data_IF_206169381252
#
_entry.id   IF_206169381252
#
_cell.length_a   1.000
_cell.length_b   1.000
_cell.length_c   1.000
_cell.angle_alpha   90.00
_cell.angle_beta   90.00
_cell.angle_gamma   90.00
#
_symmetry.space_group_name_H-M   'P 1'
#
loop_
_entity.id
_entity.type
_entity.pdbx_description
1 polymer ?
#
# COMPACT_ATOMS: atom_id res chain seq x y z
N UNK A 1 87.63 23.83 -27.34
CA UNK A 1 87.97 24.17 -25.97
C UNK A 1 86.10 24.60 -25.56
N UNK A 2 85.58 23.67 -24.76
CA UNK A 2 83.82 23.65 -24.89
C UNK A 2 84.21 23.37 -22.88
N UNK A 3 83.87 24.53 -22.05
CA UNK A 3 83.96 24.12 -21.03
C UNK A 3 82.97 23.84 -20.13
N UNK A 4 83.76 22.22 -19.33
CA UNK A 4 82.56 21.38 -18.47
C UNK A 4 82.50 21.95 -17.48
N UNK A 5 81.14 22.44 -16.65
CA UNK A 5 80.54 22.52 -15.21
C UNK A 5 81.09 21.61 -14.64
N UNK A 6 81.68 21.39 -13.27
CA UNK A 6 82.09 20.58 -12.32
C UNK A 6 80.53 20.27 -10.88
N UNK A 7 80.40 19.34 -11.53
CA UNK A 7 79.44 18.74 -10.20
C UNK A 7 80.00 19.01 -9.12
N UNK A 8 78.70 19.28 -8.00
CA UNK A 8 78.87 19.26 -6.45
C UNK A 8 78.26 18.30 -6.32
N UNK A 9 79.18 17.67 -4.87
CA UNK A 9 78.30 16.58 -3.60
C UNK A 9 77.63 16.82 -3.35
N UNK A 10 75.78 16.41 -3.00
CA UNK A 10 75.24 16.38 -2.60
C UNK A 10 75.30 15.58 -1.43
N UNK A 11 75.34 16.43 -0.08
CA UNK A 11 75.23 16.02 1.27
C UNK A 11 74.41 15.25 1.56
N UNK A 12 74.60 13.90 1.79
CA UNK A 12 73.21 13.15 2.49
C UNK A 12 73.56 13.25 4.03
N UNK A 13 72.16 13.88 4.31
CA UNK A 13 72.20 14.03 5.79
C UNK A 13 70.57 12.92 6.09
N UNK A 14 71.47 12.36 7.55
CA UNK A 14 70.81 11.18 7.88
C UNK A 14 69.71 12.03 9.19
N UNK A 15 68.70 12.27 9.02
CA UNK A 15 67.64 12.47 9.75
C UNK A 15 67.11 11.07 10.75
N UNK A 16 67.67 11.29 11.85
CA UNK A 16 67.63 10.52 13.23
C UNK A 16 66.18 10.12 13.75
N UNK A 17 65.54 8.84 13.99
CA UNK A 17 64.19 8.73 14.65
C UNK A 17 63.97 9.54 16.07
N UNK A 18 62.77 10.06 16.28
CA UNK A 18 62.81 10.06 17.78
C UNK A 18 62.06 9.06 18.48
N UNK A 19 63.04 8.67 19.43
CA UNK A 19 62.22 7.70 20.40
C UNK A 19 61.34 8.31 20.93
N UNK A 20 60.32 7.08 21.21
CA UNK A 20 58.69 7.33 22.02
C UNK A 20 59.30 8.14 23.36
N UNK A 21 58.73 9.05 23.65
CA UNK A 21 58.45 9.32 25.53
C UNK A 21 56.87 9.41 25.73
N UNK A 22 57.13 8.59 26.68
CA UNK A 22 56.07 7.72 27.36
C UNK A 22 55.30 9.66 27.71
N UNK A 23 54.22 9.82 27.49
CA UNK A 23 53.94 11.10 28.33
C UNK A 23 52.59 10.63 29.23
N UNK A 24 52.75 10.67 30.48
CA UNK A 24 51.68 10.91 31.60
C UNK A 24 50.65 11.00 31.38
N UNK A 25 49.70 9.47 31.71
CA UNK A 25 48.67 9.53 32.58
C UNK A 25 48.02 11.11 32.87
N UNK A 26 47.05 11.98 32.80
CA UNK A 26 46.69 13.29 33.29
C UNK A 26 44.86 12.62 34.18
N UNK A 27 44.47 12.21 34.75
CA UNK A 27 42.81 11.81 35.05
C UNK A 27 42.78 13.23 35.50
N UNK A 28 41.60 13.65 34.86
CA UNK A 28 40.61 14.69 35.47
C UNK A 28 39.89 14.43 36.54
N UNK A 29 40.33 15.11 38.03
CA UNK A 29 39.05 14.68 39.11
C UNK A 29 37.77 14.69 38.72
N UNK A 30 37.54 13.76 39.33
CA UNK A 30 35.91 13.58 39.76
C UNK A 30 35.44 14.48 40.46
N UNK A 31 34.55 15.28 39.48
CA UNK A 31 33.50 16.57 40.23
C UNK A 31 32.34 16.13 40.89
N UNK A 32 32.13 15.10 41.66
CA UNK A 32 30.65 15.19 42.35
C UNK A 32 29.85 16.42 42.25
N UNK A 33 28.88 16.24 41.39
CA UNK A 33 28.11 17.40 41.52
C UNK A 33 26.35 16.97 41.79
N UNK A 34 26.24 16.72 43.02
CA UNK A 34 24.85 16.21 43.64
C UNK A 34 24.19 17.22 42.86
N UNK A 35 22.93 16.28 42.18
CA UNK A 35 21.73 17.18 41.78
C UNK A 35 20.59 17.30 42.93
N UNK A 36 20.53 18.57 43.04
CA UNK A 36 19.77 19.08 43.91
C UNK A 36 17.99 18.73 43.60
N UNK A 37 17.37 17.88 44.58
CA UNK A 37 16.14 17.88 44.78
C UNK A 37 15.04 19.18 44.47
N UNK A 38 14.65 18.98 43.01
CA UNK A 38 13.53 19.68 42.48
C UNK A 38 12.35 19.01 42.64
N UNK A 39 11.55 20.02 43.49
CA UNK A 39 10.65 20.00 43.53
C UNK A 39 9.39 18.75 42.50
N UNK A 40 8.50 18.52 42.94
CA UNK A 40 7.52 17.91 42.47
C UNK A 40 6.79 18.57 42.10
N UNK A 41 5.89 18.81 41.07
CA UNK A 41 5.05 19.37 40.26
C UNK A 41 3.68 19.14 41.21
N UNK A 42 3.00 20.34 41.76
CA UNK A 42 1.80 20.26 42.77
C UNK A 42 0.60 19.55 41.99
N UNK A 43 0.10 18.75 42.93
CA UNK A 43 -1.45 18.00 42.68
C UNK A 43 -2.33 19.14 42.44
N UNK A 44 -3.33 19.52 41.26
CA UNK A 44 -4.13 19.98 40.69
C UNK A 44 -5.49 19.48 41.72
N UNK A 45 -5.93 20.76 43.46
CA UNK A 45 -6.74 20.71 43.63
C UNK A 45 -8.46 20.16 43.15
N UNK A 46 -8.49 19.39 44.15
CA UNK A 46 -9.84 18.49 43.48
C UNK A 46 -11.10 19.82 43.70
N UNK A 47 -11.30 20.09 42.71
CA UNK A 47 -12.69 21.05 42.36
C UNK A 47 -14.24 20.02 43.49
N UNK A 48 -15.21 20.68 43.79
CA UNK A 48 -15.85 19.86 44.68
C UNK A 48 -16.77 19.37 43.51
N UNK A 49 -17.43 18.32 43.75
CA UNK A 49 -18.70 17.74 43.68
C UNK A 49 -19.97 18.69 43.73
N UNK A 50 -20.46 18.82 42.61
CA UNK A 50 -22.06 19.19 42.75
C UNK A 50 -22.43 18.17 41.76
N UNK A 51 -23.28 17.51 42.95
CA UNK A 51 -24.11 16.06 43.42
C UNK A 51 -25.79 17.05 42.00
N UNK A 52 -25.17 16.61 41.06
CA UNK A 52 -26.73 16.63 39.93
C UNK A 52 -27.20 15.51 39.96
N UNK A 53 -28.75 15.75 40.91
CA UNK A 53 -29.69 14.24 40.52
C UNK A 53 -29.66 13.99 39.49
N UNK A 54 -29.97 12.67 39.15
CA UNK A 54 -30.64 12.23 37.78
C UNK A 54 -31.92 12.75 37.75
N UNK A 55 -32.07 13.32 36.60
CA UNK A 55 -33.60 13.58 36.21
C UNK A 55 -33.92 12.56 35.95
N UNK A 56 -35.14 12.00 36.37
CA UNK A 56 -36.35 11.02 35.72
C UNK A 56 -36.60 11.10 34.73
N UNK A 57 -36.42 9.86 33.99
CA UNK A 57 -36.70 9.59 32.66
C UNK A 57 -38.42 10.59 32.52
N UNK A 58 -38.78 11.36 31.58
CA UNK A 58 -39.97 11.42 31.06
C UNK A 58 -40.69 10.36 30.21
N UNK A 59 -41.94 9.95 31.04
CA UNK A 59 -42.68 9.06 30.17
C UNK A 59 -42.57 9.29 29.00
N UNK A 60 -42.73 7.90 28.15
CA UNK A 60 -42.87 7.96 26.45
C UNK A 60 -44.25 8.65 26.66
N UNK A 61 -44.74 9.37 25.66
CA UNK A 61 -46.24 9.50 25.07
C UNK A 61 -47.05 7.96 24.76
N UNK A 62 -47.92 7.94 25.63
CA UNK A 62 -48.64 7.04 25.44
C UNK A 62 -49.43 7.27 23.81
N UNK A 63 -48.77 6.04 23.07
CA UNK A 63 -49.82 6.10 22.02
C UNK A 63 -51.06 5.55 22.14
N UNK A 64 -52.04 6.61 22.03
CA UNK A 64 -53.50 7.18 22.09
C UNK A 64 -53.94 5.71 20.88
N UNK A 65 -54.86 4.49 21.56
CA UNK A 65 -55.25 3.29 21.29
C UNK A 65 -56.53 3.65 19.92
N UNK A 66 -56.60 3.92 19.05
CA UNK A 66 -57.62 4.19 17.71
C UNK A 66 -58.57 2.99 18.08
N UNK A 67 -59.78 3.09 18.63
CA UNK A 67 -61.05 2.44 18.84
C UNK A 67 -61.26 1.40 17.83
N UNK A 68 -61.30 0.43 17.66
CA UNK A 68 -61.54 -0.61 17.00
C UNK A 68 -63.00 -0.81 16.84
N UNK A 69 -63.58 -0.21 15.66
CA UNK A 69 -65.24 -0.24 15.41
C UNK A 69 -65.51 -1.91 15.61
N UNK A 70 -67.09 -2.23 16.33
CA UNK A 70 -67.62 -3.02 16.34
C UNK A 70 -67.52 -3.52 14.74
N UNK A 71 -67.25 -4.55 14.15
CA UNK A 71 -68.10 -5.41 12.91
C UNK A 71 -69.33 -5.46 12.96
N UNK A 72 -70.15 -5.08 12.02
CA UNK A 72 -71.43 -5.27 11.87
C UNK A 72 -71.96 -6.38 11.81
N UNK A 73 -72.17 -7.52 12.29
CA UNK A 73 -72.75 -8.65 12.38
C UNK A 73 -74.03 -8.62 11.47
N UNK A 74 -74.09 -9.11 9.99
CA UNK A 74 -75.33 -8.92 9.36
C UNK A 74 -75.94 -10.05 9.53
N UNK A 75 -77.46 -10.19 10.24
CA UNK A 75 -78.42 -10.42 10.79
C UNK A 75 -78.41 -11.57 9.43
N UNK A 76 -78.65 -12.49 9.56
CA UNK A 76 -79.89 -13.62 8.69
C UNK A 76 -80.85 -13.91 8.96
N UNK A 77 -81.18 -12.97 7.51
CA UNK A 77 -83.08 -13.28 7.00
C UNK A 77 -83.54 -14.88 7.48
N UNK A 78 -84.35 -15.30 7.95
CA UNK A 78 -84.97 -16.47 7.56
C UNK A 78 -85.39 -16.50 6.16
N UNK A 79 -84.67 -17.22 5.39
CA UNK A 79 -85.40 -17.53 3.70
C UNK A 79 -86.61 -18.62 4.43
N UNK A 80 -87.68 -18.17 3.61
CA UNK A 80 -89.09 -18.54 2.94
C UNK A 80 -88.91 -19.99 1.71
N UNK A 81 -89.11 -21.00 2.32
CA UNK A 81 -88.68 -21.89 0.92
C UNK A 81 -89.82 -21.84 -0.24
N UNK A 82 -88.99 -21.10 -1.48
CA UNK A 82 -90.14 -20.92 -2.58
C UNK A 82 -90.25 -22.33 -3.40
N UNK A 83 -91.17 -22.64 -3.47
CA UNK A 83 -91.57 -23.90 -4.09
C UNK A 83 -91.31 -23.90 -5.59
N UNK A 84 -90.33 -24.14 -6.24
CA UNK A 84 -89.94 -24.47 -7.57
C UNK A 84 -90.49 -25.79 -8.28
N UNK A 85 -91.90 -24.96 -9.26
CA UNK A 85 -92.04 -25.65 -10.36
C UNK A 85 -91.18 -26.26 -11.05
N UNK A 86 -90.58 -27.47 -11.50
CA UNK A 86 -90.14 -28.02 -12.14
C UNK A 86 -90.25 -27.45 -13.85
N UNK A 87 -89.04 -27.31 -14.90
CA UNK A 87 -89.12 -26.79 -15.56
C UNK A 87 -87.68 -27.29 -15.98
N UNK A 88 -87.59 -28.61 -16.12
CA UNK A 88 -86.48 -29.21 -17.12
C UNK A 88 -85.47 -28.67 -18.00
N UNK A 89 -84.34 -27.68 -17.98
CA UNK A 89 -83.90 -26.88 -18.67
C UNK A 89 -82.65 -28.41 -19.09
N UNK A 90 -82.73 -28.68 -20.07
CA UNK A 90 -81.82 -29.56 -21.18
C UNK A 90 -80.45 -29.18 -20.73
N UNK A 91 -79.45 -30.11 -19.91
CA UNK A 91 -78.21 -30.01 -20.06
C UNK A 91 -77.45 -29.98 -21.28
N UNK A 92 -77.22 -28.73 -21.26
CA UNK A 92 -76.06 -28.23 -22.55
C UNK A 92 -74.98 -28.94 -22.40
N UNK A 93 -73.89 -29.97 -22.67
CA UNK A 93 -72.70 -30.16 -22.37
C UNK A 93 -72.05 -29.47 -22.36
N UNK A 94 -71.55 -28.19 -21.45
CA UNK A 94 -70.20 -27.36 -21.39
C UNK A 94 -69.17 -28.38 -21.31
N UNK A 95 -68.74 -27.46 -23.01
CA UNK A 95 -67.79 -28.08 -23.08
C UNK A 95 -66.40 -26.92 -22.82
N UNK A 96 -65.89 -27.45 -21.43
CA UNK A 96 -64.76 -27.49 -20.79
C UNK A 96 -63.56 -27.25 -21.62
N UNK A 97 -63.59 -27.12 -22.70
CA UNK A 97 -62.21 -27.12 -23.38
C UNK A 97 -60.99 -25.73 -22.54
N UNK A 98 -60.20 -26.28 -21.86
CA UNK A 98 -58.92 -25.83 -21.21
C UNK A 98 -58.99 -24.49 -22.29
N UNK A 99 -58.85 -23.06 -22.23
CA UNK A 99 -58.46 -22.05 -22.98
C UNK A 99 -56.82 -22.02 -23.14
N UNK A 100 -57.01 -22.47 -24.66
CA UNK A 100 -55.38 -22.57 -24.78
C UNK A 100 -55.03 -21.27 -25.13
N UNK A 101 -54.65 -20.45 -24.50
CA UNK A 101 -53.72 -19.43 -24.35
C UNK A 101 -52.95 -19.00 -25.89
N UNK A 102 -52.93 -18.79 -26.44
CA UNK A 102 -52.03 -18.31 -28.32
C UNK A 102 -50.56 -18.69 -27.24
N UNK A 103 -49.93 -19.49 -28.05
CA UNK A 103 -48.49 -19.13 -27.97
C UNK A 103 -47.68 -18.29 -27.69
N UNK A 104 -48.26 -16.89 -28.81
CA UNK A 104 -48.08 -15.79 -28.68
C UNK A 104 -47.77 -15.14 -27.10
N UNK A 105 -48.84 -15.10 -26.46
CA UNK A 105 -49.11 -14.18 -25.47
C UNK A 105 -48.00 -14.88 -23.92
N UNK A 106 -48.11 -16.59 -24.29
CA UNK A 106 -46.96 -16.53 -23.31
C UNK A 106 -45.69 -17.02 -23.64
N UNK A 107 -44.89 -16.51 -24.93
CA UNK A 107 -43.75 -16.01 -25.14
C UNK A 107 -43.46 -14.49 -24.55
N UNK A 108 -44.69 -13.70 -24.40
CA UNK A 108 -44.26 -12.20 -24.52
C UNK A 108 -44.32 -12.54 -22.64
N UNK A 109 -45.25 -12.96 -22.20
CA UNK A 109 -45.26 -13.26 -20.75
C UNK A 109 -44.12 -13.37 -20.27
N UNK A 110 -43.20 -14.72 -20.88
CA UNK A 110 -42.14 -15.48 -20.44
C UNK A 110 -40.60 -13.97 -20.89
N UNK A 111 -40.81 -13.56 -21.60
CA UNK A 111 -39.97 -12.77 -22.11
C UNK A 111 -39.82 -11.35 -20.78
N UNK A 112 -41.24 -10.97 -20.52
CA UNK A 112 -41.43 -9.86 -19.43
C UNK A 112 -40.56 -10.12 -18.28
N UNK A 113 -41.03 -11.50 -18.12
CA UNK A 113 -40.73 -11.98 -16.86
C UNK A 113 -38.80 -12.02 -16.66
N UNK A 114 -38.47 -12.79 -18.14
CA UNK A 114 -36.81 -12.72 -18.19
C UNK A 114 -36.60 -11.05 -18.54
N UNK A 115 -36.74 -10.25 -18.59
CA UNK A 115 -36.40 -8.88 -18.39
C UNK A 115 -36.69 -8.26 -17.08
N UNK A 116 -37.51 -8.69 -16.36
CA UNK A 116 -37.81 -8.29 -14.97
C UNK A 116 -37.00 -8.74 -13.96
N UNK A 117 -36.07 -10.44 -14.37
CA UNK A 117 -35.58 -11.23 -13.58
C UNK A 117 -33.96 -10.38 -13.89
N UNK A 118 -33.54 -10.04 -14.76
CA UNK A 118 -32.40 -9.39 -15.52
C UNK A 118 -32.16 -7.90 -14.99
N UNK A 119 -33.31 -7.07 -15.05
CA UNK A 119 -32.95 -6.08 -13.83
C UNK A 119 -33.05 -6.15 -12.43
N UNK A 120 -33.38 -7.15 -11.84
CA UNK A 120 -33.43 -7.15 -10.48
C UNK A 120 -31.98 -7.67 -9.86
N UNK A 121 -31.30 -8.86 -11.03
CA UNK A 121 -30.20 -9.74 -11.27
C UNK A 121 -29.37 -7.74 -11.15
N UNK A 122 -29.25 -7.39 -12.23
CA UNK A 122 -28.36 -6.05 -12.28
C UNK A 122 -28.45 -5.35 -11.30
N UNK A 123 -29.36 -4.77 -10.78
CA UNK A 123 -29.89 -4.14 -9.09
C UNK A 123 -29.23 -4.62 -8.40
N UNK A 124 -29.46 -6.25 -8.04
CA UNK A 124 -28.84 -6.67 -7.25
C UNK A 124 -27.34 -6.77 -7.05
N UNK A 125 -26.92 -6.78 -8.20
CA UNK A 125 -25.27 -6.93 -8.27
C UNK A 125 -24.71 -5.59 -8.17
N UNK A 126 -25.74 -4.27 -8.61
CA UNK A 126 -25.13 -3.43 -8.75
C UNK A 126 -24.57 -2.51 -7.02
N UNK A 127 -25.98 -2.90 -6.32
CA UNK A 127 -25.82 -2.87 -4.79
C UNK A 127 -24.46 -3.64 -4.14
N UNK A 128 -24.37 -4.82 -4.46
CA UNK A 128 -23.03 -5.39 -3.80
C UNK A 128 -21.67 -4.59 -4.14
N UNK A 129 -21.35 -4.52 -5.97
CA UNK A 129 -20.42 -3.71 -6.15
C UNK A 129 -20.26 -2.40 -5.72
N UNK A 130 -21.04 -1.55 -5.55
CA UNK A 130 -21.04 -0.76 -5.37
C UNK A 130 -20.77 0.13 -3.57
N UNK A 131 -20.98 -1.14 -2.70
CA UNK A 131 -21.30 -1.47 -1.16
C UNK A 131 -19.54 -1.05 -0.43
N UNK A 132 -19.36 0.25 -0.85
CA UNK A 132 -18.24 0.50 0.28
C UNK A 132 -17.46 0.40 1.18
N UNK A 133 -18.63 -0.06 1.93
CA UNK A 133 -18.21 -0.83 3.78
C UNK A 133 -17.97 -2.00 3.28
N UNK A 134 -18.46 -2.77 2.09
CA UNK A 134 -18.24 -4.35 2.06
C UNK A 134 -16.79 -4.27 1.53
N UNK A 135 -16.44 -3.45 0.68
CA UNK A 135 -14.83 -3.25 0.23
C UNK A 135 -13.86 -3.08 1.62
N UNK A 136 -14.36 -1.88 2.31
CA UNK A 136 -13.25 -1.44 3.41
C UNK A 136 -13.48 -2.73 4.22
N UNK A 137 -14.37 -3.71 4.54
CA UNK A 137 -14.05 -4.75 5.49
C UNK A 137 -13.74 -6.33 4.75
N UNK A 138 -14.13 -5.88 3.60
CA UNK A 138 -13.36 -7.41 3.00
C UNK A 138 -11.71 -6.98 2.84
N UNK A 139 -11.06 -5.40 2.54
CA UNK A 139 -10.17 -5.00 2.74
C UNK A 139 -9.01 -5.53 3.94
N UNK A 140 -9.75 -5.37 5.31
CA UNK A 140 -9.65 -5.01 6.60
C UNK A 140 -9.48 -6.59 7.31
N UNK A 141 -10.39 -7.23 6.59
CA UNK A 141 -10.28 -8.75 6.93
C UNK A 141 -8.34 -9.59 6.45
N UNK A 142 -8.59 -9.21 4.59
CA UNK A 142 -7.65 -9.81 4.27
C UNK A 142 -6.40 -9.44 4.90
N UNK A 143 -6.23 -8.18 5.18
CA UNK A 143 -4.40 -7.48 5.99
C UNK A 143 -4.93 -8.47 7.32
N UNK A 144 -5.69 -8.29 8.19
CA UNK A 144 -5.97 -8.83 9.42
C UNK A 144 -5.29 -10.47 9.46
N UNK A 145 -6.05 -11.22 8.20
CA UNK A 145 -5.83 -12.54 8.11
C UNK A 145 -4.51 -12.98 7.50
N UNK A 146 -3.37 -12.02 6.27
CA UNK A 146 -2.38 -11.69 6.30
C UNK A 146 -2.74 -12.32 5.01
N UNK A 147 -4.24 -12.35 3.95
CA UNK A 147 -4.64 -12.84 2.47
C UNK A 147 -3.84 -11.31 1.48
N UNK A 148 -2.47 -11.38 1.60
CA UNK A 148 -2.03 -10.65 0.61
C UNK A 148 -2.36 -10.37 -0.65
N UNK A 149 -2.96 -11.66 -0.98
CA UNK A 149 -3.57 -11.96 -2.50
C UNK A 149 -4.82 -10.72 -2.81
N UNK A 150 -5.46 -10.86 -1.88
CA UNK A 150 -6.70 -10.29 -1.98
C UNK A 150 -6.94 -9.24 -1.34
N UNK A 151 -6.04 -8.89 -0.27
CA UNK A 151 -5.50 -6.93 0.35
C UNK A 151 -5.62 -6.29 -1.19
N UNK A 152 -4.55 -6.79 -1.69
CA UNK A 152 -3.65 -6.33 -3.13
C UNK A 152 -4.81 -5.93 -3.81
N UNK A 153 -5.38 -6.71 -4.30
CA UNK A 153 -7.19 -7.30 -5.38
C UNK A 153 -7.83 -5.72 -5.10
N UNK A 154 -7.68 -5.44 -4.00
CA UNK A 154 -8.58 -4.54 -3.29
C UNK A 154 -8.33 -2.69 -3.35
N UNK A 155 -6.79 -2.67 -3.73
CA UNK A 155 -6.12 -1.29 -3.73
C UNK A 155 -6.43 -0.35 -5.10
N UNK A 156 -6.53 0.85 -5.31
CA UNK A 156 -6.35 0.89 -6.59
C UNK A 156 -5.03 1.98 -6.62
N UNK A 157 -4.30 1.65 -7.45
CA UNK A 157 -3.06 1.29 -6.57
C UNK A 157 -2.92 2.21 -8.55
N UNK A 158 -1.56 3.60 -8.30
CA UNK A 158 -1.58 4.23 -9.68
C UNK A 158 -0.48 3.04 -10.48
N UNK A 159 -0.59 3.59 -11.82
CA UNK A 159 0.18 2.59 -12.63
C UNK A 159 1.56 2.90 -12.62
N UNK A 160 2.28 1.46 -11.92
CA UNK A 160 3.72 1.75 -11.36
C UNK A 160 4.87 0.41 -11.62
N UNK A 161 5.65 0.59 -12.19
CA UNK A 161 6.29 -0.97 -12.05
C UNK A 161 6.52 -2.07 -11.27
N UNK A 162 6.83 -0.89 -10.04
CA UNK A 162 7.72 -1.28 -8.52
C UNK A 162 6.38 -1.82 -8.18
N UNK A 163 5.30 -1.35 -8.38
CA UNK A 163 3.89 -1.91 -7.76
C UNK A 163 3.61 -3.20 -7.76
N UNK A 164 3.99 -3.75 -7.64
CA UNK A 164 3.65 -5.51 -8.39
C UNK A 164 3.22 -6.32 -7.06
N UNK A 165 2.03 -7.37 -6.94
CA UNK A 165 1.31 -8.07 -6.00
C UNK A 165 2.79 -8.77 -5.75
N UNK A 166 3.93 -8.79 -5.89
CA UNK A 166 5.08 -9.77 -4.87
C UNK A 166 5.65 -8.88 -4.46
N UNK A 167 5.64 -7.59 -4.61
CA UNK A 167 6.17 -6.43 -3.74
C UNK A 167 5.89 -5.44 -2.70
N UNK A 168 3.92 -5.99 -2.82
CA UNK A 168 2.85 -5.80 -1.78
C UNK A 168 3.32 -6.85 -0.50
N UNK A 169 3.29 -7.83 -1.15
CA UNK A 169 3.42 -9.51 -0.72
C UNK A 169 4.52 -9.22 0.47
N UNK A 170 5.91 -8.84 -0.13
CA UNK A 170 7.53 -8.69 0.15
C UNK A 170 7.57 -7.41 1.61
N UNK A 171 6.74 -6.33 1.38
CA UNK A 171 6.46 -5.31 2.53
C UNK A 171 6.01 -5.92 3.76
N UNK A 172 5.39 -6.83 3.47
CA UNK A 172 4.41 -7.70 5.03
C UNK A 172 4.38 -8.61 5.24
N UNK A 173 5.85 -9.19 5.23
CA UNK A 173 6.68 -10.76 4.85
C UNK A 173 6.35 -11.31 6.49
N UNK A 174 6.60 -9.90 7.10
CA UNK A 174 7.16 -10.14 8.81
C UNK A 174 5.58 -10.01 9.61
N UNK A 175 4.28 -9.69 9.27
CA UNK A 175 2.81 -9.19 9.29
C UNK A 175 2.76 -11.09 10.29
N UNK A 176 1.70 -11.54 11.13
CA UNK A 176 1.05 -12.44 11.74
C UNK A 176 -0.40 -12.41 11.44
N UNK A 177 -0.94 -13.20 10.60
CA UNK A 177 -1.94 -13.07 10.93
C UNK A 177 -3.05 -13.45 11.81
N UNK A 178 -4.64 -12.93 12.30
CA UNK A 178 -5.30 -13.31 12.73
C UNK A 178 -6.74 -13.23 12.87
N UNK A 179 -7.30 -14.49 12.88
CA UNK A 179 -8.45 -14.70 12.29
C UNK A 179 -9.29 -13.60 13.02
N UNK A 180 -10.04 -13.22 11.67
CA UNK A 180 -11.30 -12.25 12.10
C UNK A 180 -12.69 -12.94 12.32
N UNK A 181 -13.00 -12.65 13.59
CA UNK A 181 -14.32 -13.46 14.11
C UNK A 181 -15.96 -12.49 13.70
N UNK A 182 -15.90 -11.05 13.56
CA UNK A 182 -17.25 -10.17 13.93
C UNK A 182 -16.20 -9.25 13.12
N UNK A 183 -17.03 -8.34 12.15
CA UNK A 183 -16.90 -7.02 11.70
C UNK A 183 -18.25 -6.28 11.74
N UNK A 184 -17.89 -5.19 11.92
CA UNK A 184 -19.05 -3.59 11.76
C UNK A 184 -18.33 -2.22 11.51
N UNK A 185 -18.63 -2.24 10.19
CA UNK A 185 -18.22 -0.92 9.45
C UNK A 185 -19.09 0.42 9.43
N UNK A 186 -18.58 1.27 9.77
CA UNK A 186 -18.90 3.11 9.88
C UNK A 186 -18.48 4.00 9.20
N UNK A 187 -19.33 5.20 8.74
CA UNK A 187 -18.65 6.17 7.99
C UNK A 187 -17.96 7.29 8.92
N UNK A 188 -16.62 7.61 8.56
CA UNK A 188 -15.97 8.45 9.06
C UNK A 188 -16.39 10.26 8.64
N UNK A 189 -16.53 11.23 8.90
CA UNK A 189 -16.27 12.79 8.51
C UNK A 189 -14.97 12.75 8.62
N UNK A 190 -14.30 12.96 7.39
CA UNK A 190 -12.91 13.49 7.19
C UNK A 190 -12.80 14.20 6.44
N UNK A 191 -11.26 15.50 6.17
CA UNK A 191 -11.36 16.05 5.03
C UNK A 191 -11.17 15.17 3.13
N UNK A 192 -10.54 13.74 3.49
CA UNK A 192 -10.72 12.82 2.72
C UNK A 192 -12.09 12.59 1.75
N UNK A 193 -13.09 12.20 2.89
CA UNK A 193 -14.60 12.25 2.49
C UNK A 193 -15.21 12.83 2.19
N UNK A 194 -14.90 13.91 2.22
CA UNK A 194 -15.62 15.38 1.85
C UNK A 194 -15.53 15.45 0.25
N UNK A 195 -14.39 14.93 -0.51
CA UNK A 195 -13.75 15.07 -2.09
C UNK A 195 -14.72 14.09 -2.49
N UNK A 196 -15.25 14.58 -3.85
CA UNK A 196 -15.93 13.71 -4.39
C UNK A 196 -15.60 12.62 -4.97
N UNK A 197 -16.70 11.68 -4.73
CA UNK A 197 -15.74 10.13 -5.37
C UNK A 197 -15.59 9.35 -3.92
N UNK A 198 -14.92 9.95 -2.99
CA UNK A 198 -14.09 9.61 -1.74
C UNK A 198 -15.13 9.22 -0.64
N UNK A 199 -14.48 8.09 0.09
CA UNK A 199 -15.14 7.50 1.23
C UNK A 199 -14.14 7.31 2.30
N UNK A 200 -14.27 7.41 3.64
CA UNK A 200 -13.95 6.95 5.03
C UNK A 200 -14.28 6.11 5.79
N UNK A 201 -13.81 4.95 5.84
CA UNK A 201 -14.78 4.28 6.73
C UNK A 201 -13.94 3.72 7.70
N UNK A 202 -14.51 3.69 9.28
CA UNK A 202 -14.06 2.91 10.35
C UNK A 202 -14.45 1.61 10.86
N UNK A 203 -13.43 0.38 10.38
CA UNK A 203 -13.89 -0.75 10.51
C UNK A 203 -13.08 -1.40 12.04
N UNK A 204 -14.37 -1.66 13.07
CA UNK A 204 -13.97 -2.53 13.78
C UNK A 204 -13.91 -3.78 13.60
N UNK A 205 -13.17 -4.77 14.20
CA UNK A 205 -12.97 -6.19 13.96
C UNK A 205 -12.68 -6.92 14.94
N UNK A 206 -12.95 -8.10 15.62
CA UNK A 206 -12.36 -8.85 17.04
C UNK A 206 -11.49 -10.31 16.05
N UNK A 207 -10.65 -10.26 16.94
CA UNK A 207 -9.02 -11.21 16.66
C UNK A 207 -9.58 -12.12 18.68
N UNK A 208 -8.55 -13.29 17.92
CA UNK A 208 -7.73 -13.62 19.21
C UNK A 208 -7.59 -12.77 20.30
N UNK A 209 -6.85 -11.29 20.17
CA UNK A 209 -6.05 -10.72 20.55
C UNK A 209 -6.81 -9.75 20.80
N UNK A 210 -7.86 -9.57 20.42
CA UNK A 210 -9.23 -8.57 20.95
C UNK A 210 -9.95 -7.88 20.03
N UNK A 211 -10.64 -6.99 20.63
CA UNK A 211 -11.08 -5.47 19.70
C UNK A 211 -10.10 -4.95 18.55
N UNK A 212 -10.17 -4.61 17.56
CA UNK A 212 -9.04 -3.83 16.57
C UNK A 212 -10.14 -2.82 15.99
N UNK A 213 -9.80 -1.56 15.61
CA UNK A 213 -10.07 -0.40 14.61
C UNK A 213 -9.24 0.19 13.54
N UNK A 214 -9.50 -0.16 12.46
CA UNK A 214 -9.21 0.29 11.30
C UNK A 214 -9.68 1.28 10.19
N UNK A 215 -8.84 2.61 9.98
CA UNK A 215 -9.32 3.81 9.43
C UNK A 215 -9.44 3.14 7.77
N UNK A 216 -10.45 3.19 6.81
CA UNK A 216 -9.97 2.80 5.77
C UNK A 216 -10.62 3.82 4.43
N UNK A 217 -9.76 4.12 3.80
CA UNK A 217 -9.88 5.40 2.52
C UNK A 217 -10.29 4.94 1.57
N UNK A 218 -11.24 5.26 0.90
CA UNK A 218 -11.84 4.57 -0.30
C UNK A 218 -11.84 5.70 -1.61
N UNK A 219 -11.74 5.40 -2.90
CA UNK A 219 -11.95 5.58 -3.98
C UNK A 219 -12.18 5.20 -4.76
N UNK A 220 -12.99 5.94 -5.64
CA UNK A 220 -13.58 5.40 -6.72
C UNK A 220 -12.75 4.86 -7.83
N UNK A 221 -12.65 3.68 -8.30
CA UNK A 221 -11.83 2.98 -9.08
C UNK A 221 -12.34 3.72 -10.32
N UNK A 222 -10.93 3.78 -11.13
CA UNK A 222 -10.66 4.27 -12.65
C UNK A 222 -11.59 3.69 -13.30
N UNK A 223 -12.31 2.28 -12.91
CA UNK A 223 -12.68 1.53 -14.19
C UNK A 223 -14.32 1.18 -13.61
N UNK A 224 -15.33 1.44 -14.32
CA UNK A 224 -16.85 1.55 -13.92
C UNK A 224 -17.01 -0.07 -13.72
N UNK A 225 -18.12 -0.51 -13.64
CA UNK A 225 -18.19 -2.17 -13.20
C UNK A 225 -19.95 -1.80 -14.19
N UNK A 226 -19.47 -3.39 -15.41
CA UNK A 226 -20.78 -2.82 -16.25
C UNK A 226 -20.99 -1.60 -16.76
N UNK A 227 -19.99 -0.15 -16.93
CA UNK A 227 -20.05 0.95 -17.64
C UNK A 227 -21.00 1.43 -16.81
N UNK A 228 -21.63 1.57 -15.44
CA UNK A 228 -22.49 2.32 -14.70
C UNK A 228 -22.81 2.31 -13.08
N UNK A 229 -21.97 1.34 -12.95
CA UNK A 229 -22.26 1.21 -11.17
C UNK A 229 -20.19 1.70 -10.55
N UNK A 230 -20.38 2.43 -10.11
CA UNK A 230 -19.08 3.08 -9.35
C UNK A 230 -18.43 2.01 -8.47
N UNK A 231 -17.25 1.19 -8.55
CA UNK A 231 -16.58 0.45 -7.93
C UNK A 231 -15.42 0.92 -7.13
N UNK A 232 -15.81 0.79 -5.34
CA UNK A 232 -14.94 1.53 -4.38
C UNK A 232 -13.54 0.55 -4.18
N UNK A 233 -12.61 0.84 -4.41
CA UNK A 233 -11.28 0.44 -3.68
C UNK A 233 -10.90 1.29 -2.86
N UNK A 234 -9.66 0.62 -2.05
CA UNK A 234 -8.94 1.30 -1.10
C UNK A 234 -7.50 2.51 -1.66
N UNK A 235 -7.96 3.46 -1.24
CA UNK A 235 -7.09 4.39 -1.88
C UNK A 235 -5.30 4.05 -1.85
N UNK A 236 -4.28 3.85 -2.54
CA UNK A 236 -3.09 4.04 -2.12
C UNK A 236 -2.24 4.83 -1.77
N UNK A 237 -3.17 6.07 -1.19
CA UNK A 237 -2.25 7.40 -0.47
C UNK A 237 -1.41 7.47 0.75
N UNK A 238 -1.98 5.86 0.98
CA UNK A 238 -1.05 5.73 2.69
C UNK A 238 -0.24 4.85 2.51
N UNK A 239 -0.72 4.06 1.36
CA UNK A 239 0.01 2.83 0.95
C UNK A 239 1.79 2.83 0.15
N UNK A 240 1.43 3.66 -0.58
CA UNK A 240 2.69 4.22 -1.53
C UNK A 240 3.50 5.64 -1.21
N UNK A 241 4.49 5.16 -1.51
CA UNK A 241 5.74 6.91 -1.12
C UNK A 241 5.98 7.08 -2.73
N UNK A 242 6.05 8.54 -3.33
CA UNK A 242 6.19 8.92 -4.28
C UNK A 242 7.69 8.94 -4.49
N UNK A 243 8.38 9.44 -5.72
CA UNK A 243 9.56 10.00 -5.81
C UNK A 243 10.82 9.81 -5.09
N UNK A 244 10.82 8.26 -5.11
CA UNK A 244 11.65 8.04 -4.03
C UNK A 244 13.17 8.00 -4.84
N UNK A 245 14.58 8.59 -4.58
CA UNK A 245 15.29 8.32 -4.91
C UNK A 245 16.24 7.80 -4.47
N UNK A 246 17.41 6.59 -5.33
CA UNK A 246 17.78 5.74 -5.07
C UNK A 246 19.57 6.22 -5.91
N UNK A 247 20.64 6.26 -5.29
CA UNK A 247 21.66 6.17 -6.09
C UNK A 247 22.34 5.48 -5.64
N UNK A 248 23.12 4.52 -6.62
CA UNK A 248 23.99 3.53 -6.77
C UNK A 248 25.30 3.90 -7.53
N UNK A 249 26.57 3.18 -7.67
CA UNK A 249 27.53 3.54 -7.77
C UNK A 249 27.68 3.04 -9.63
N UNK A 250 27.91 3.90 -10.39
CA UNK A 250 28.03 4.01 -11.58
C UNK A 250 28.54 2.26 -12.52
N UNK A 251 27.88 2.36 -13.47
CA UNK A 251 27.81 1.39 -14.12
C UNK A 251 27.71 -0.26 -13.66
N UNK A 252 26.84 -0.20 -12.51
CA UNK A 252 25.96 -1.24 -11.49
C UNK A 252 24.38 -1.31 -12.14
N UNK A 253 23.41 -2.50 -11.73
CA UNK A 253 22.57 -2.57 -12.07
C UNK A 253 21.58 -2.53 -11.00
N UNK A 254 20.24 -1.90 -10.81
CA UNK A 254 19.39 -2.04 -9.85
C UNK A 254 18.58 -2.85 -9.92
N UNK A 255 18.22 -3.61 -8.82
CA UNK A 255 16.85 -4.07 -9.00
C UNK A 255 16.13 -3.93 -7.54
N UNK A 256 14.62 -3.22 -7.36
CA UNK A 256 13.51 -3.07 -6.65
C UNK A 256 12.86 -4.31 -6.19
N UNK A 257 12.76 -4.87 -5.32
CA UNK A 257 11.67 -6.44 -5.47
C UNK A 257 11.92 -6.95 -6.30
N UNK A 258 12.97 -7.76 -6.58
CA UNK A 258 13.51 -8.31 -8.33
C UNK A 258 13.12 -7.92 -9.54
N UNK A 259 12.46 -6.61 -9.24
CA UNK A 259 12.26 -5.81 -10.96
C UNK A 259 13.56 -5.08 -11.24
N UNK A 260 13.72 -5.24 -12.54
CA UNK A 260 15.47 -4.12 -13.24
C UNK A 260 14.67 -2.76 -13.05
N UNK A 261 15.50 -1.82 -12.56
CA UNK A 261 15.01 -0.44 -12.86
C UNK A 261 16.07 0.24 -14.16
N UNK A 262 14.91 0.12 -14.94
CA UNK A 262 15.60 0.60 -16.38
C UNK A 262 16.19 2.22 -16.29
N UNK A 263 16.83 2.34 -17.50
CA UNK A 263 17.52 3.86 -17.58
C UNK A 263 16.63 5.27 -17.98
N UNK A 264 15.45 4.44 -18.25
CA UNK A 264 14.19 5.43 -17.71
C UNK A 264 13.92 6.03 -16.84
N UNK A 265 14.69 5.62 -15.46
CA UNK A 265 14.55 6.18 -14.02
C UNK A 265 15.38 6.96 -13.27
N UNK A 266 16.55 7.31 -14.62
CA UNK A 266 17.41 7.91 -14.36
C UNK A 266 17.27 9.17 -13.99
N UNK A 267 17.67 9.65 -13.17
CA UNK A 267 17.52 11.43 -12.97
C UNK A 267 18.55 12.49 -14.15
N UNK A 268 18.14 13.83 -15.07
CA UNK A 268 18.46 13.98 -15.90
C UNK A 268 20.02 14.65 -15.51
N UNK A 269 20.33 14.15 -13.97
CA UNK A 269 21.76 14.85 -13.56
C UNK A 269 22.60 13.70 -13.71
N UNK A 270 21.82 12.63 -13.77
CA UNK A 270 22.58 10.97 -13.86
C UNK A 270 22.97 10.64 -15.68
N UNK A 271 22.05 11.24 -16.67
CA UNK A 271 21.92 11.15 -17.98
C UNK A 271 22.84 11.72 -18.79
N UNK A 272 23.13 13.06 -18.11
CA UNK A 272 24.15 13.93 -18.21
C UNK A 272 25.65 13.69 -18.04
N UNK A 273 25.69 12.89 -16.87
CA UNK A 273 26.69 11.86 -16.72
C UNK A 273 28.69 12.17 -16.34
N UNK A 274 29.05 13.12 -15.56
CA UNK A 274 29.90 13.04 -14.94
C UNK A 274 29.95 12.63 -13.25
N UNK A 275 29.19 11.76 -12.99
CA UNK A 275 29.34 11.78 -11.33
C UNK A 275 29.76 10.34 -10.86
N UNK A 276 29.83 10.00 -10.13
CA UNK A 276 30.75 8.47 -9.84
C UNK A 276 29.20 7.91 -9.35
N UNK A 277 28.22 8.23 -9.37
CA UNK A 277 27.01 7.37 -8.86
C UNK A 277 25.51 7.40 -10.22
N UNK A 278 24.72 6.54 -10.67
CA UNK A 278 23.78 6.81 -11.23
C UNK A 278 22.64 7.10 -9.98
N UNK A 279 21.61 8.27 -10.35
CA UNK A 279 20.33 8.13 -9.65
C UNK A 279 19.41 8.00 -10.74
N UNK A 280 18.58 6.81 -9.77
CA UNK A 280 17.13 6.96 -10.20
C UNK A 280 16.47 7.18 -9.27
N UNK A 281 14.91 7.91 -10.08
CA UNK A 281 13.92 8.74 -9.48
C UNK A 281 12.76 7.73 -9.38
N UNK A 282 12.54 7.02 -8.61
CA UNK A 282 11.01 5.95 -8.71
C UNK A 282 9.64 6.70 -8.31
N UNK A 283 9.05 6.55 -9.24
CA UNK A 283 7.73 7.32 -9.19
C UNK A 283 6.91 6.46 -8.22
N UNK A 284 6.98 5.40 -7.38
CA UNK A 284 5.97 4.79 -6.63
C UNK A 284 6.87 3.32 -6.22
N UNK A 285 7.14 2.93 -5.01
CA UNK A 285 7.30 2.39 -3.95
C UNK A 285 6.02 1.82 -2.90
N UNK A 286 6.17 1.21 -2.83
CA UNK A 286 5.22 0.16 -1.34
C UNK A 286 6.16 1.18 -0.08
N UNK A 287 4.79 1.82 0.88
CA UNK A 287 5.28 1.86 2.16
C UNK A 287 5.78 1.13 2.68
N UNK A 288 7.09 1.06 3.46
CA UNK A 288 7.73 -0.44 4.17
C UNK A 288 8.80 -0.88 3.54
N UNK A 289 9.39 -1.79 3.82
CA UNK A 289 10.57 -2.66 3.61
C UNK A 289 10.46 -2.71 2.05
N UNK A 290 11.33 -2.83 1.22
CA UNK A 290 11.46 -2.98 0.34
C UNK A 290 12.98 -3.75 -0.32
N UNK A 291 13.36 -4.88 -1.07
CA UNK A 291 14.28 -5.14 -1.37
C UNK A 291 15.01 -5.14 -2.19
N UNK A 292 16.20 -4.40 -1.81
CA UNK A 292 16.80 -3.63 -3.10
C UNK A 292 18.39 -4.73 -3.12
N UNK A 293 18.57 -5.49 -4.80
CA UNK A 293 19.94 -5.62 -4.92
C UNK A 293 20.44 -5.07 -6.17
N UNK A 294 21.60 -5.26 -6.20
CA UNK A 294 22.45 -4.42 -7.20
C UNK A 294 23.56 -5.29 -7.88
N UNK A 295 24.19 -5.25 -8.75
CA UNK A 295 24.53 -6.15 -9.44
C UNK A 295 25.78 -5.48 -10.25
N UNK A 296 26.91 -6.30 -10.75
CA UNK A 296 27.98 -5.73 -11.30
C UNK A 296 28.72 -6.64 -12.01
N UNK A 297 29.97 -6.39 -13.00
CA UNK A 297 30.77 -7.12 -13.01
C UNK A 297 31.77 -7.63 -12.22
N UNK A 298 32.05 -6.77 -11.91
CA UNK A 298 33.25 -6.61 -10.93
C UNK A 298 32.95 -6.60 -9.42
N UNK A 299 31.62 -6.96 -8.84
CA UNK A 299 31.23 -6.68 -7.51
C UNK A 299 29.97 -7.76 -7.41
N UNK A 300 30.36 -8.91 -6.52
CA UNK A 300 29.27 -9.80 -6.21
C UNK A 300 28.05 -8.95 -5.59
N UNK A 301 27.10 -9.91 -5.95
CA UNK A 301 25.93 -9.25 -5.78
C UNK A 301 25.01 -8.90 -4.56
N UNK A 302 24.73 -7.92 -4.45
CA UNK A 302 24.67 -6.97 -2.68
C UNK A 302 23.33 -6.83 -3.03
N UNK A 303 22.61 -7.46 -1.49
CA UNK A 303 21.30 -6.85 -1.29
C UNK A 303 20.97 -6.22 0.10
N UNK A 304 20.26 -5.81 -0.17
CA UNK A 304 19.98 -4.43 1.40
C UNK A 304 18.24 -4.45 1.16
N UNK A 305 17.93 -4.06 2.41
CA UNK A 305 16.26 -3.52 2.79
C UNK A 305 16.23 -1.87 2.80
N UNK A 306 15.50 -1.12 1.88
CA UNK A 306 15.09 0.19 1.73
C UNK A 306 13.69 0.33 2.29
N UNK A 307 13.98 0.98 3.57
CA UNK A 307 12.68 1.34 4.15
C UNK A 307 12.17 2.39 3.35
N UNK A 308 11.14 2.08 2.58
CA UNK A 308 10.47 3.38 1.88
C UNK A 308 9.38 4.33 3.17
N UNK A 309 9.44 5.88 3.18
CA UNK A 309 8.41 6.05 4.23
C UNK A 309 8.78 7.33 3.31
N UNK A 310 7.35 8.16 3.66
CA UNK A 310 6.87 9.75 3.43
C UNK A 310 7.78 10.80 3.49
N UNK A 311 8.63 10.41 4.52
CA UNK A 311 9.91 11.80 4.87
C UNK A 311 11.10 11.42 4.70
N UNK A 312 11.27 10.29 3.64
CA UNK A 312 12.71 10.12 3.20
C UNK A 312 12.97 9.89 1.66
N UNK A 313 13.24 11.00 1.27
CA UNK A 313 13.49 11.55 -0.10
C UNK A 313 14.49 10.83 -1.01
N UNK A 314 16.02 10.23 -0.09
CA UNK A 314 17.06 9.99 -1.04
C UNK A 314 17.81 8.64 -0.04
N UNK A 315 17.71 7.69 -1.20
CA UNK A 315 18.50 6.64 0.00
C UNK A 315 20.26 6.07 -0.93
N UNK A 316 20.98 5.61 -0.59
CA UNK A 316 22.52 5.51 -1.26
C UNK A 316 22.23 4.16 -0.84
N UNK A 317 22.78 3.16 -1.98
CA UNK A 317 23.07 1.62 -2.18
C UNK A 317 24.49 1.07 -2.50
N UNK A 318 25.19 0.40 -1.82
CA UNK A 318 26.21 -0.25 -2.77
C UNK A 318 27.39 0.18 -2.09
N UNK A 319 27.08 1.74 -1.79
CA UNK A 319 28.76 2.82 -2.03
C UNK A 319 30.06 1.75 -0.72
N UNK A 320 29.59 1.25 0.00
CA UNK A 320 30.39 0.94 0.97
C UNK A 320 30.97 -0.84 1.20
N UNK A 321 29.20 -1.61 0.99
CA UNK A 321 29.24 -2.92 1.78
C UNK A 321 29.63 -3.77 0.45
N UNK A 322 29.13 -3.31 -1.07
CA UNK A 322 29.41 -4.39 -2.29
C UNK A 322 31.09 -4.93 -1.80
N UNK A 323 31.26 -6.28 -2.02
CA UNK A 323 32.33 -6.45 -2.01
C UNK A 323 33.13 -7.23 -3.82
N UNK A 324 33.99 -6.77 -3.71
CA UNK A 324 34.75 -7.04 -5.06
C UNK A 324 34.67 -8.07 -5.60
N UNK A 325 34.53 -8.39 -6.75
CA UNK A 325 34.53 -10.33 -7.14
C UNK A 325 36.16 -10.94 -7.50
N UNK A 326 37.11 -11.00 -6.70
CA UNK A 326 38.68 -11.51 -6.13
C UNK A 326 39.04 -11.90 -7.85
N UNK A 327 38.23 -12.57 -8.90
CA UNK A 327 39.29 -12.88 -9.77
C UNK A 327 38.70 -11.80 -11.02
N UNK A 328 37.78 -11.30 -10.90
CA UNK A 328 37.96 -9.92 -11.72
C UNK A 328 38.40 -9.19 -11.07
N UNK A 329 39.11 -8.32 -9.84
CA UNK A 329 39.98 -7.64 -9.11
C UNK A 329 41.37 -7.78 -9.95
N UNK A 330 42.19 -9.53 -9.73
CA UNK A 330 43.21 -9.38 -10.38
C UNK A 330 43.19 -9.27 -12.13
N UNK A 331 42.38 -9.44 -12.45
CA UNK A 331 41.80 -9.30 -14.17
C UNK A 331 42.22 -8.13 -14.60
N UNK A 332 41.67 -7.01 -13.62
CA UNK A 332 41.74 -5.51 -13.92
C UNK A 332 43.03 -4.74 -13.77
N UNK A 333 43.91 -5.49 -11.96
CA UNK A 333 45.27 -5.61 -11.50
C UNK A 333 46.47 -5.38 -12.99
N UNK A 334 46.42 -7.09 -13.34
CA UNK A 334 46.76 -7.35 -14.99
C UNK A 334 46.70 -6.70 -15.86
N UNK A 335 45.97 -6.17 -16.07
CA UNK A 335 45.20 -5.42 -17.77
C UNK A 335 46.18 -3.74 -16.78
N UNK A 336 45.86 -3.14 -15.96
CA UNK A 336 46.05 -2.01 -15.80
C UNK A 336 48.09 -2.09 -15.72
N UNK A 337 48.91 -2.85 -15.03
CA UNK A 337 49.77 -3.46 -15.50
C UNK A 337 50.52 -3.55 -16.60
N UNK A 338 49.24 -4.13 -17.94
CA UNK A 338 49.91 -4.09 -18.69
C UNK A 338 49.47 -2.55 -19.60
N UNK A 339 48.46 -2.18 -19.11
CA UNK A 339 48.52 -0.60 -20.02
C UNK A 339 49.53 0.31 -19.65
N UNK A 340 50.57 0.28 -18.15
CA UNK A 340 51.65 1.07 -17.66
C UNK A 340 52.43 0.26 -18.57
N UNK A 341 53.28 -0.83 -18.79
CA UNK A 341 54.05 -1.68 -19.56
C UNK A 341 54.30 -0.85 -20.93
N UNK A 342 52.49 -0.77 -21.46
CA UNK A 342 52.58 -0.11 -22.86
C UNK A 342 52.84 1.50 -22.69
N UNK A 343 52.45 2.24 -21.61
CA UNK A 343 52.97 3.97 -21.92
C UNK A 343 54.14 3.96 -21.32
N UNK A 344 54.94 3.13 -20.88
CA UNK A 344 56.60 2.92 -20.56
C UNK A 344 56.89 3.14 -21.76
N UNK A 345 56.92 1.98 -22.38
CA UNK A 345 57.75 1.55 -23.62
C UNK A 345 57.33 2.56 -24.82
N UNK A 346 56.36 3.18 -25.19
CA UNK A 346 55.61 3.61 -25.89
C UNK A 346 56.70 5.22 -26.00
N UNK A 347 56.98 5.32 -24.13
CA UNK A 347 57.84 6.62 -23.81
C UNK A 347 59.54 6.58 -24.24
N UNK A 348 59.76 5.04 -24.07
CA UNK A 348 61.15 4.79 -24.34
C UNK A 348 61.22 4.67 -25.92
N UNK A 349 60.39 4.33 -26.30
CA UNK A 349 60.50 4.20 -27.73
C UNK A 349 60.29 6.03 -28.83
N UNK A 350 59.90 6.81 -27.86
CA UNK A 350 59.41 8.05 -28.25
C UNK A 350 58.25 8.17 -29.58
N UNK A 351 57.28 6.79 -28.93
CA UNK A 351 55.91 6.88 -29.53
C UNK A 351 55.40 7.87 -29.04
N UNK A 352 54.37 8.47 -30.73
CA UNK A 352 53.11 8.92 -29.73
C UNK A 352 51.97 8.59 -29.21
N UNK A 353 51.09 9.24 -28.24
CA UNK A 353 50.24 8.47 -27.28
C UNK A 353 49.42 7.88 -28.00
N UNK A 354 48.71 8.26 -29.28
CA UNK A 354 47.83 7.67 -30.19
C UNK A 354 48.39 6.18 -30.88
N UNK A 355 49.59 5.41 -30.55
CA UNK A 355 49.60 4.32 -30.83
C UNK A 355 49.16 3.28 -29.67
N UNK A 356 48.82 3.80 -28.33
CA UNK A 356 48.07 2.86 -27.17
C UNK A 356 47.28 2.84 -27.01
N UNK A 357 46.10 3.52 -27.24
CA UNK A 357 44.32 3.46 -27.69
C UNK A 357 44.12 1.76 -28.32
#
# INVERSE_FOLDING_TARGET
MIDVPQETPVQESVTAEPEATSAQENVPAESEATPEQESAPAEPEATPEQESAPAEPESAPVQERVPVQPQQTFGQQPVQPAQFTGQTFGQQPVNNKPARFPKGIIAIVAAGVAVIAAIIIFVCVGKNVTDYKKTAKQYVKAVAECEWNDAYSLINLPDGEFLTKEAFINVHADATGEKVEKMAADDIVSTYSKMPGNKAVKVGYITDSGMQYNDVYLTVANKHYMLFFKKYKVSAENLVVKDVTIKVPKGLTLYINDVIVGDGYKSDASKNGNGSSDEYVIPYLFNGKNNIKVTGEFIEDYTTQLYAAHDEDTFTVGTYNAKYVNSKLEELKTQARTDVDAIINAVQAKKDYSAIA
#
